data_IF_341282526149
#
_entry.id   IF_341282526149
#
_cell.length_a   1.000
_cell.length_b   1.000
_cell.length_c   1.000
_cell.angle_alpha   90.00
_cell.angle_beta   90.00
_cell.angle_gamma   90.00
#
_symmetry.space_group_name_H-M   'P 1'
#
loop_
_entity.id
_entity.type
_entity.pdbx_description
1 polymer ?
#
# COMPACT_ATOMS: atom_id res chain seq x y z
N UNK A 1 6.70 17.29 4.60
CA UNK A 1 6.06 15.73 4.52
C UNK A 1 5.58 14.87 5.55
N UNK A 2 6.49 15.38 6.96
CA UNK A 2 5.98 14.69 8.38
C UNK A 2 4.75 13.95 8.58
N UNK A 3 3.74 15.00 8.14
CA UNK A 3 2.05 14.30 8.92
C UNK A 3 2.36 13.26 7.50
N UNK A 4 2.49 13.49 5.99
CA UNK A 4 2.05 12.54 5.32
C UNK A 4 2.90 11.27 5.54
N UNK A 5 4.04 10.93 6.03
CA UNK A 5 4.84 9.90 6.54
C UNK A 5 3.96 9.27 8.01
N UNK A 6 3.61 10.57 8.98
CA UNK A 6 2.31 9.61 10.03
C UNK A 6 1.68 9.04 9.41
N UNK A 7 0.63 9.86 8.96
CA UNK A 7 -0.71 8.82 7.57
C UNK A 7 -0.31 7.55 7.08
N UNK A 8 0.68 7.86 6.34
CA UNK A 8 1.03 6.52 5.85
C UNK A 8 1.92 5.28 6.78
N UNK A 9 2.25 5.71 7.81
CA UNK A 9 2.75 4.24 8.63
C UNK A 9 1.21 4.38 9.59
N UNK A 10 0.14 5.38 9.60
CA UNK A 10 -1.00 5.05 10.52
C UNK A 10 -1.68 3.57 9.35
N UNK A 11 -1.82 4.09 8.29
CA UNK A 11 -2.41 3.27 7.08
C UNK A 11 -2.08 1.92 7.45
N UNK A 12 -0.61 2.07 6.93
CA UNK A 12 -0.06 0.93 6.92
C UNK A 12 0.40 -0.20 7.73
N UNK A 13 0.24 0.25 9.07
CA UNK A 13 0.05 -0.75 10.10
C UNK A 13 -1.38 -1.12 10.23
N UNK A 14 -2.03 0.42 10.21
CA UNK A 14 -3.91 -0.64 10.22
C UNK A 14 -4.40 -1.74 9.36
N UNK A 15 -3.99 -1.70 8.22
CA UNK A 15 -3.70 -2.66 6.96
C UNK A 15 -3.10 -3.80 7.38
N UNK A 16 -1.70 -4.11 7.36
CA UNK A 16 -0.85 -4.78 7.87
C UNK A 16 -1.76 -5.58 9.02
N UNK A 17 -1.82 -4.91 9.69
CA UNK A 17 -2.79 -5.72 11.42
C UNK A 17 -4.13 -6.82 10.75
N UNK A 18 -4.46 -6.06 9.47
CA UNK A 18 -5.61 -6.73 9.05
C UNK A 18 -5.54 -7.91 8.23
N UNK A 19 -3.97 -7.49 7.99
CA UNK A 19 -3.88 -8.73 6.68
C UNK A 19 -3.58 -10.06 6.80
N UNK A 20 -2.60 -9.90 8.46
CA UNK A 20 -2.04 -11.01 9.28
C UNK A 20 -3.23 -11.92 9.95
N UNK A 21 -4.82 -11.07 9.61
CA UNK A 21 -5.80 -11.99 10.78
C UNK A 21 -6.34 -13.18 9.78
N UNK A 22 -6.40 -14.34 10.36
CA UNK A 22 -7.05 -15.64 9.38
C UNK A 22 -8.72 -15.46 9.06
N UNK A 23 -8.93 -15.45 7.85
CA UNK A 23 -10.14 -15.33 7.38
C UNK A 23 -11.66 -15.69 8.36
N UNK A 24 -12.81 -15.18 8.38
CA UNK A 24 -13.48 -15.18 9.23
C UNK A 24 -14.29 -16.03 9.22
N UNK A 25 -14.37 -17.02 10.47
CA UNK A 25 -15.47 -17.73 10.77
C UNK A 25 -16.23 -17.34 11.83
N UNK A 26 -15.23 -16.45 12.69
CA UNK A 26 -15.43 -16.21 14.70
C UNK A 26 -15.60 -14.19 14.39
N UNK A 27 -17.34 -13.93 14.64
CA UNK A 27 -17.65 -13.22 15.07
C UNK A 27 -16.98 -11.57 15.05
N UNK A 28 -18.47 -10.19 14.87
CA UNK A 28 -18.39 -9.32 14.22
C UNK A 28 -18.01 -8.36 15.31
N UNK A 29 -17.35 -9.02 16.61
CA UNK A 29 -16.79 -8.55 17.41
C UNK A 29 -15.50 -7.55 17.92
N UNK A 30 -14.39 -8.70 16.40
CA UNK A 30 -13.06 -8.50 16.34
C UNK A 30 -12.59 -7.38 15.25
N UNK A 31 -13.24 -6.47 14.46
CA UNK A 31 -13.33 -6.09 13.68
C UNK A 31 -13.31 -4.60 13.91
N UNK A 32 -13.93 -4.26 14.83
CA UNK A 32 -14.41 -2.54 15.63
C UNK A 32 -12.81 -2.28 16.20
N UNK A 33 -11.87 -3.04 16.71
CA UNK A 33 -10.55 -2.45 16.96
C UNK A 33 -9.54 -2.01 15.86
N UNK A 34 -9.38 -2.12 14.96
CA UNK A 34 -8.35 -1.95 14.19
C UNK A 34 -8.51 -0.38 13.66
N UNK A 35 -9.80 0.57 13.33
CA UNK A 35 -9.89 1.65 13.42
C UNK A 35 -8.80 2.60 14.71
N UNK A 36 -9.40 2.06 15.81
CA UNK A 36 -9.12 2.20 16.96
C UNK A 36 -7.03 2.57 17.25
N UNK A 37 -7.05 1.06 16.70
CA UNK A 37 -5.20 1.08 16.52
C UNK A 37 -4.53 2.27 15.57
N UNK A 38 -4.97 1.85 14.10
CA UNK A 38 -4.93 3.06 13.15
C UNK A 38 -4.85 4.61 13.78
N UNK A 39 -6.23 5.20 14.47
CA UNK A 39 -5.62 6.22 15.51
C UNK A 39 -5.18 6.49 16.07
N UNK A 40 -4.89 5.44 17.27
CA UNK A 40 -3.75 5.24 18.05
C UNK A 40 -2.05 5.35 17.94
N UNK A 41 -1.87 4.92 16.57
CA UNK A 41 -0.87 4.70 15.94
C UNK A 41 -0.48 6.34 15.64
N UNK A 42 -1.59 7.10 14.49
CA UNK A 42 -0.92 7.93 14.28
C UNK A 42 -1.24 9.30 15.04
N UNK A 43 -1.74 9.18 16.45
CA UNK A 43 -1.80 9.88 17.63
C UNK A 43 -0.70 9.80 18.39
N UNK A 44 0.35 8.72 18.66
CA UNK A 44 1.01 8.76 18.89
C UNK A 44 2.30 8.66 18.27
N UNK A 45 2.65 8.89 16.67
CA UNK A 45 3.33 9.51 16.20
C UNK A 45 3.37 10.81 16.02
N UNK A 46 2.28 11.18 16.19
CA UNK A 46 2.08 12.64 15.83
C UNK A 46 2.47 13.40 16.89
N UNK A 47 2.34 12.88 18.30
CA UNK A 47 2.76 13.47 19.52
C UNK A 47 4.13 12.70 19.60
N UNK A 48 4.74 11.98 19.75
CA UNK A 48 6.44 11.80 19.34
C UNK A 48 7.41 12.07 18.79
N UNK A 49 6.79 12.91 17.31
CA UNK A 49 7.21 13.49 16.40
C UNK A 49 7.18 14.71 16.52
N UNK A 50 6.55 15.53 17.24
CA UNK A 50 5.88 16.63 17.73
C UNK A 50 5.32 17.67 16.91
N UNK A 51 4.28 16.94 16.44
CA UNK A 51 3.84 17.23 14.42
C UNK A 51 2.40 18.33 14.78
N UNK A 52 2.24 18.33 16.63
CA UNK A 52 1.25 19.37 16.61
C UNK A 52 1.59 20.63 17.14
N UNK A 53 3.03 21.03 17.49
CA UNK A 53 3.91 22.08 17.66
C UNK A 53 3.65 23.60 17.12
N UNK A 54 3.03 23.01 15.85
CA UNK A 54 2.61 24.67 15.08
C UNK A 54 1.04 24.12 14.34
N UNK A 55 0.60 25.44 14.15
CA UNK A 55 -0.89 25.65 13.89
C UNK A 55 -0.90 24.42 12.16
N UNK A 56 0.29 24.94 11.72
CA UNK A 56 0.35 23.97 10.54
C UNK A 56 0.33 22.39 10.59
N UNK A 57 1.17 22.02 11.66
CA UNK A 57 1.31 20.94 11.67
C UNK A 57 0.13 20.01 12.88
N UNK A 58 -0.65 20.81 13.17
CA UNK A 58 -2.22 20.89 14.14
C UNK A 58 -3.55 20.61 12.76
N UNK A 59 -3.48 21.68 11.80
CA UNK A 59 -4.45 21.27 10.88
C UNK A 59 -3.97 19.89 9.58
N UNK A 60 -2.83 19.92 9.30
CA UNK A 60 -2.74 18.41 8.68
C UNK A 60 -3.11 17.10 9.49
N UNK A 61 -2.42 17.30 11.05
CA UNK A 61 -2.71 16.09 11.80
C UNK A 61 -4.42 16.21 11.65
N UNK A 62 -5.39 17.17 11.54
CA UNK A 62 -6.62 16.94 11.18
C UNK A 62 -7.17 16.16 10.50
N UNK A 63 -6.71 16.69 9.02
CA UNK A 63 -7.22 16.32 8.07
C UNK A 63 -6.43 14.95 7.51
N UNK A 64 -5.10 14.56 8.39
CA UNK A 64 -4.76 13.32 8.36
C UNK A 64 -5.63 12.07 9.19
N UNK A 65 -6.32 12.86 10.40
CA UNK A 65 -7.28 11.81 11.38
C UNK A 65 -8.91 11.54 10.36
N UNK A 66 -9.05 12.44 9.65
CA UNK A 66 -10.12 12.65 8.64
C UNK A 66 -10.02 11.56 7.61
N UNK A 67 -9.01 11.75 6.48
CA UNK A 67 -8.34 10.72 5.63
C UNK A 67 -8.01 9.94 6.15
N UNK A 68 -7.44 9.11 7.04
CA UNK A 68 -7.35 7.58 7.82
C UNK A 68 -8.88 7.19 8.49
N UNK A 69 -9.39 8.08 8.77
CA UNK A 69 -11.29 7.31 9.05
C UNK A 69 -11.64 6.72 7.75
N UNK A 70 -11.58 8.12 6.76
CA UNK A 70 -12.81 8.04 5.64
C UNK A 70 -11.88 6.58 5.10
N UNK A 71 -10.49 6.76 4.94
CA UNK A 71 -9.90 5.20 4.24
C UNK A 71 -10.19 4.06 5.03
N UNK A 72 -10.30 4.09 6.26
CA UNK A 72 -10.32 2.99 6.59
C UNK A 72 -12.11 2.26 6.75
N UNK A 73 -12.87 3.43 6.77
CA UNK A 73 -14.41 2.97 6.08
C UNK A 73 -15.00 2.67 4.90
N UNK A 74 -14.05 2.81 3.41
CA UNK A 74 -14.25 2.82 2.33
C UNK A 74 -13.78 1.53 2.25
N UNK A 75 -12.12 1.14 2.82
CA UNK A 75 -11.59 0.55 2.24
C UNK A 75 -12.36 -1.45 3.17
N UNK A 76 -12.86 -1.29 3.96
CA UNK A 76 -14.05 -1.79 4.69
C UNK A 76 -15.33 -1.97 3.81
N UNK A 77 -15.67 -1.22 3.20
CA UNK A 77 -16.99 -1.29 2.38
C UNK A 77 -16.78 -2.37 0.70
N UNK A 78 -14.84 -1.64 0.27
CA UNK A 78 -14.27 -2.40 -1.13
C UNK A 78 -14.10 -3.57 -0.12
N UNK A 79 -13.56 -4.09 0.38
CA UNK A 79 -13.86 -5.93 1.80
C UNK A 79 -14.60 -6.36 1.24
N UNK A 80 -16.11 -6.00 1.44
CA UNK A 80 -17.39 -6.36 1.26
C UNK A 80 -17.96 -6.54 -0.16
N UNK A 81 -17.55 -5.72 -1.03
CA UNK A 81 -17.63 -5.98 -2.45
C UNK A 81 -18.30 -4.71 -2.87
N UNK A 82 -18.28 -3.44 -2.04
CA UNK A 82 -19.17 -1.93 -2.82
C UNK A 82 -18.14 -1.14 -2.72
N UNK A 83 -18.19 -0.03 -3.02
CA UNK A 83 -17.39 1.45 -3.21
C UNK A 83 -15.87 1.01 -3.67
N UNK A 84 -15.49 0.14 -4.74
CA UNK A 84 -13.61 0.19 -4.94
C UNK A 84 -13.18 1.30 -5.28
N UNK A 85 -14.15 2.07 -6.44
CA UNK A 85 -13.89 3.51 -6.41
C UNK A 85 -13.81 4.59 -5.75
N UNK A 86 -14.74 4.83 -4.43
CA UNK A 86 -14.84 6.06 -3.52
C UNK A 86 -13.47 5.44 -2.85
N UNK A 87 -12.92 4.06 -2.27
CA UNK A 87 -11.78 4.00 -1.45
C UNK A 87 -10.72 4.03 -2.21
N UNK A 88 -10.67 3.83 -3.20
CA UNK A 88 -9.44 4.26 -4.13
C UNK A 88 -8.96 6.03 -3.94
N UNK A 89 -10.54 6.98 -4.43
CA UNK A 89 -10.36 8.07 -4.24
C UNK A 89 -10.34 8.68 -2.85
N UNK A 90 -10.76 8.07 -2.03
CA UNK A 90 -10.23 8.52 -0.76
C UNK A 90 -8.45 7.77 -0.12
N UNK A 91 -8.45 7.29 -0.89
CA UNK A 91 -6.88 7.01 -0.65
C UNK A 91 -6.05 8.16 -1.25
N UNK A 92 -6.34 8.14 -2.13
CA UNK A 92 -5.47 9.21 -3.51
C UNK A 92 -5.67 10.77 -2.98
N UNK A 93 -7.15 11.15 -2.59
CA UNK A 93 -7.39 12.37 -2.53
C UNK A 93 -6.76 12.84 -0.65
N UNK A 94 -6.67 11.80 0.21
CA UNK A 94 -5.88 11.77 1.37
C UNK A 94 -4.44 12.10 1.16
N UNK A 95 -3.59 11.67 0.61
CA UNK A 95 -2.62 11.67 0.05
C UNK A 95 -2.23 12.95 -0.52
N UNK A 96 -2.74 13.37 -1.41
CA UNK A 96 -3.02 14.55 -1.87
C UNK A 96 -2.99 16.14 -1.28
N UNK A 97 -4.15 15.80 -0.54
CA UNK A 97 -3.98 16.66 0.27
C UNK A 97 -3.21 17.17 1.89
N UNK A 98 -2.06 15.75 1.83
CA UNK A 98 -1.00 15.73 2.58
C UNK A 98 0.21 16.51 1.69
N UNK A 99 0.20 15.93 0.42
CA UNK A 99 1.21 16.39 -0.23
C UNK A 99 1.76 17.68 -0.70
N UNK A 100 0.07 18.54 -1.28
CA UNK A 100 0.03 19.91 -1.19
C UNK A 100 -0.17 20.46 0.07
N UNK A 101 -0.38 20.16 1.30
CA UNK A 101 -0.03 21.05 2.43
C UNK A 101 1.57 20.63 2.76
N UNK A 102 2.06 20.00 2.25
CA UNK A 102 3.47 19.39 3.13
C UNK A 102 4.09 20.85 3.24
N UNK A 103 4.12 21.15 2.87
CA UNK A 103 4.73 22.92 2.95
C UNK A 103 5.23 23.39 4.27
N UNK A 104 3.49 23.21 4.96
CA UNK A 104 3.13 23.75 6.57
C UNK A 104 3.50 22.76 7.69
N UNK A 105 3.95 21.61 7.23
CA UNK A 105 3.95 20.53 8.22
C UNK A 105 5.53 20.78 9.22
N UNK A 106 5.57 20.71 10.16
CA UNK A 106 6.83 20.89 11.22
C UNK A 106 7.96 20.07 11.09
N UNK A 107 9.19 20.10 10.57
CA UNK A 107 10.17 18.89 10.78
C UNK A 107 9.79 18.20 12.12
N UNK A 108 10.25 16.53 11.88
CA UNK A 108 10.19 15.86 13.06
C UNK A 108 11.25 15.79 13.99
N UNK A 109 10.20 16.30 15.40
CA UNK A 109 11.39 16.36 16.17
C UNK A 109 10.93 15.46 17.56
N UNK A 110 11.29 15.58 18.88
CA UNK A 110 11.23 15.24 20.17
C UNK A 110 11.64 13.57 19.65
N UNK A 111 10.93 12.78 20.41
CA UNK A 111 11.37 11.91 20.87
C UNK A 111 12.23 10.54 20.15
N UNK A 112 11.42 10.14 18.50
CA UNK A 112 11.91 9.56 17.39
C UNK A 112 13.78 10.45 16.95
N UNK A 113 13.60 12.03 16.98
CA UNK A 113 14.69 12.49 16.70
C UNK A 113 15.82 11.99 17.49
N UNK A 114 15.52 12.56 18.64
CA UNK A 114 16.42 11.74 20.10
C UNK A 114 16.79 10.39 19.85
N UNK A 115 15.93 9.24 19.63
CA UNK A 115 16.26 8.10 19.51
C UNK A 115 16.74 7.75 18.60
N UNK A 116 16.56 8.47 16.91
CA UNK A 116 17.75 7.95 16.20
C UNK A 116 18.62 8.70 16.40
N UNK A 117 19.56 9.78 16.79
CA UNK A 117 20.21 10.41 17.32
C UNK A 117 21.16 9.55 18.21
N UNK A 118 20.47 9.04 18.83
CA UNK A 118 21.06 7.86 20.69
C UNK A 118 21.50 6.28 19.07
N UNK A 119 20.97 5.87 18.49
CA UNK A 119 21.42 4.58 17.83
C UNK A 119 22.56 4.62 17.40
N UNK A 120 22.64 5.89 16.49
CA UNK A 120 24.39 5.58 15.82
C UNK A 120 24.24 4.51 14.79
N UNK A 121 23.27 4.74 13.52
CA UNK A 121 22.84 3.68 13.07
C UNK A 121 23.50 4.33 11.87
N UNK A 122 24.40 2.99 10.98
CA UNK A 122 25.83 3.22 9.99
C UNK A 122 25.30 4.30 9.39
N UNK A 123 23.97 4.76 8.69
CA UNK A 123 23.56 5.59 7.66
C UNK A 123 23.20 7.14 7.83
N UNK A 124 22.55 6.87 9.45
CA UNK A 124 22.06 8.46 10.29
C UNK A 124 20.93 8.86 9.51
N UNK A 125 19.62 8.50 9.12
CA UNK A 125 18.90 9.01 8.16
C UNK A 125 17.98 10.49 8.85
N UNK A 126 18.18 11.39 8.16
CA UNK A 126 17.26 12.47 8.64
C UNK A 126 16.07 11.52 9.57
N UNK A 127 15.54 12.29 10.31
CA UNK A 127 14.18 12.11 11.34
C UNK A 127 12.77 12.00 10.43
N UNK A 128 12.79 12.96 9.25
CA UNK A 128 11.51 12.88 8.43
C UNK A 128 11.70 12.18 7.11
N UNK A 129 13.50 11.85 7.08
CA UNK A 129 13.48 10.87 5.91
C UNK A 129 13.11 9.34 6.71
N UNK A 130 13.72 8.85 7.61
CA UNK A 130 13.43 7.84 8.32
C UNK A 130 11.60 7.39 8.79
N UNK A 131 11.07 8.62 9.00
CA UNK A 131 9.50 8.31 9.31
C UNK A 131 9.08 8.17 7.60
N UNK A 132 9.29 8.73 6.50
CA UNK A 132 8.60 8.14 5.85
C UNK A 132 9.07 7.35 4.75
N UNK A 133 10.62 6.87 5.49
CA UNK A 133 10.97 5.52 4.88
C UNK A 133 10.08 4.37 5.39
N UNK A 134 9.78 4.61 6.93
CA UNK A 134 9.15 3.32 7.68
C UNK A 134 7.63 3.22 6.93
N UNK A 135 6.74 4.81 6.91
CA UNK A 135 5.65 4.94 5.90
C UNK A 135 5.49 3.86 4.83
N UNK A 136 6.55 4.28 3.73
CA UNK A 136 6.66 3.62 2.60
C UNK A 136 6.70 2.01 2.71
N UNK A 137 7.47 1.61 3.35
CA UNK A 137 7.45 0.38 3.91
C UNK A 137 6.62 -0.50 4.09
N UNK A 138 5.44 0.28 4.87
CA UNK A 138 4.23 -0.40 5.69
C UNK A 138 3.28 -0.33 4.65
N UNK A 139 3.23 0.80 3.49
CA UNK A 139 2.08 1.10 2.57
C UNK A 139 3.16 -0.42 1.56
N UNK A 140 4.32 -0.68 1.09
CA UNK A 140 4.43 -1.75 0.02
C UNK A 140 4.03 -3.08 0.64
N UNK A 141 4.16 -3.43 2.24
CA UNK A 141 3.46 -4.93 2.74
C UNK A 141 2.33 -5.05 2.28
N UNK A 142 1.60 -4.17 3.09
CA UNK A 142 -0.13 -4.43 3.03
C UNK A 142 -0.64 -3.42 2.43
N UNK A 143 -1.01 -2.18 2.63
CA UNK A 143 -1.72 -1.28 1.52
C UNK A 143 -1.56 -1.30 0.58
N UNK A 144 -0.73 -2.01 -0.14
CA UNK A 144 0.10 -1.92 -1.70
C UNK A 144 -1.07 -3.01 -2.39
N UNK A 145 -1.88 -3.93 -1.55
CA UNK A 145 -1.88 -5.32 -2.07
C UNK A 145 -3.64 -4.94 -2.43
N UNK A 146 -4.12 -3.87 -1.16
CA UNK A 146 -5.41 -3.54 -1.34
C UNK A 146 -5.18 -2.37 -2.78
N UNK A 147 -4.67 -1.17 -3.06
CA UNK A 147 -4.56 -0.42 -3.85
C UNK A 147 -4.57 -1.20 -4.67
N UNK A 148 -3.68 -2.56 -5.31
CA UNK A 148 -3.67 -3.29 -6.33
C UNK A 148 -5.18 -3.57 -7.02
N UNK A 149 -5.83 -4.56 -5.87
CA UNK A 149 -7.14 -5.02 -5.98
C UNK A 149 -8.68 -3.85 -6.23
N UNK A 150 -7.64 -2.80 -5.63
CA UNK A 150 -9.03 -1.65 -5.92
C UNK A 150 -8.85 -1.02 -7.49
N UNK A 151 -7.69 -1.21 -7.91
CA UNK A 151 -7.54 -1.08 -9.72
C UNK A 151 -8.12 -2.22 -10.30
N UNK A 152 -7.49 -3.15 -9.98
CA UNK A 152 -8.68 -4.18 -10.52
C UNK A 152 -9.80 -4.25 -10.69
N UNK A 153 -10.29 -4.27 -9.32
CA UNK A 153 -11.37 -4.08 -9.82
C UNK A 153 -12.54 -3.07 -10.07
N UNK A 154 -11.98 -1.59 -10.14
CA UNK A 154 -12.07 -0.93 -10.53
C UNK A 154 -12.43 -0.42 -12.03
N UNK A 155 -10.80 -1.22 -12.87
CA UNK A 155 -10.86 -1.59 -14.60
C UNK A 155 -11.51 -2.76 -14.99
N UNK A 156 -12.26 -3.82 -14.07
CA UNK A 156 -13.15 -4.80 -14.57
C UNK A 156 -12.02 -6.11 -14.92
N UNK A 157 -11.01 -5.81 -14.52
CA UNK A 157 -10.03 -6.70 -14.84
C UNK A 157 -9.80 -8.20 -13.47
N UNK A 158 -10.90 -7.42 -12.50
CA UNK A 158 -11.38 -8.65 -11.26
C UNK A 158 -12.44 -8.63 -10.78
N UNK A 159 -13.48 -9.18 -10.93
CA UNK A 159 -15.03 -9.23 -10.13
C UNK A 159 -14.45 -8.94 -8.78
N UNK A 160 -15.82 -8.00 -8.44
CA UNK A 160 -15.66 -7.29 -6.98
C UNK A 160 -15.93 -8.72 -5.93
N UNK A 161 -16.08 -9.68 -6.25
CA UNK A 161 -16.89 -10.64 -4.93
C UNK A 161 -15.94 -11.98 -5.20
N UNK A 162 -15.15 -12.07 -4.21
CA UNK A 162 -14.46 -13.55 -4.64
C UNK A 162 -15.16 -14.83 -5.29
N UNK A 163 -15.13 -15.50 -5.93
CA UNK A 163 -16.02 -16.53 -6.33
C UNK A 163 -15.32 -17.52 -5.31
N UNK A 164 -16.42 -17.91 -4.44
CA UNK A 164 -16.54 -19.13 -4.03
C UNK A 164 -15.71 -20.18 -5.01
N UNK A 165 -14.48 -20.86 -4.94
CA UNK A 165 -14.26 -21.88 -5.60
C UNK A 165 -13.09 -21.30 -6.64
N UNK A 166 -13.04 -20.62 -6.81
CA UNK A 166 -11.66 -19.60 -7.85
C UNK A 166 -10.47 -19.07 -7.09
N UNK A 167 -9.38 -19.25 -7.67
CA UNK A 167 -8.20 -19.42 -7.35
C UNK A 167 -7.66 -18.69 -6.31
N UNK A 168 -8.65 -18.77 -5.02
CA UNK A 168 -7.94 -17.48 -4.09
C UNK A 168 -7.99 -18.42 -2.66
N UNK A 169 -7.61 -19.93 -3.27
CA UNK A 169 -7.28 -21.18 -2.43
C UNK A 169 -6.02 -21.34 -2.45
N UNK A 170 -4.95 -21.05 -3.44
CA UNK A 170 -3.51 -21.92 -3.60
C UNK A 170 -2.82 -20.68 -3.30
N UNK A 171 -2.25 -21.15 -2.47
CA UNK A 171 -0.92 -20.70 -1.74
C UNK A 171 -0.57 -19.42 -0.83
N UNK A 172 -0.50 -19.53 0.31
CA UNK A 172 0.37 -18.19 1.34
C UNK A 172 0.78 -17.52 0.70
N UNK A 173 1.97 -18.09 -0.16
CA UNK A 173 2.75 -17.68 -1.16
C UNK A 173 3.12 -16.37 -2.03
N UNK A 174 1.70 -16.57 -2.52
CA UNK A 174 1.20 -15.48 -3.48
C UNK A 174 0.95 -13.95 -2.77
N UNK A 175 0.48 -14.61 -1.42
CA UNK A 175 0.36 -12.97 -0.83
C UNK A 175 1.67 -11.91 -0.13
N UNK A 176 2.48 -12.77 0.25
CA UNK A 176 3.90 -12.47 0.16
C UNK A 176 5.09 -12.15 -1.02
N UNK A 177 4.90 -12.59 -1.94
CA UNK A 177 5.74 -12.33 -3.10
C UNK A 177 5.56 -10.99 -4.01
N UNK A 178 4.15 -10.62 -3.71
CA UNK A 178 4.07 -9.02 -4.87
C UNK A 178 4.77 -7.75 -3.29
N UNK A 179 4.51 -8.02 -1.86
CA UNK A 179 4.98 -7.41 -1.13
C UNK A 179 6.65 -7.50 -1.07
N UNK A 180 7.13 -8.44 -1.39
CA UNK A 180 8.92 -9.10 -1.33
C UNK A 180 9.46 -7.91 -2.52
N UNK A 181 8.73 -8.40 -3.45
CA UNK A 181 9.41 -7.49 -4.79
C UNK A 181 9.26 -5.89 -4.77
N UNK A 182 8.28 -5.30 -4.09
CA UNK A 182 7.97 -4.37 -3.95
C UNK A 182 9.14 -3.29 -3.37
N UNK A 183 9.50 -4.16 -1.78
CA UNK A 183 10.65 -3.58 -0.94
C UNK A 183 11.69 -3.72 -1.87
N UNK A 184 12.20 -5.05 -2.79
CA UNK A 184 13.05 -5.04 -3.37
C UNK A 184 13.31 -3.81 -4.34
N UNK A 185 12.51 -4.01 -5.33
CA UNK A 185 12.56 -2.62 -6.16
C UNK A 185 12.97 -1.21 -4.99
N UNK A 186 11.83 -1.28 -3.92
CA UNK A 186 12.11 0.49 -3.36
C UNK A 186 13.41 0.20 -2.51
N UNK A 187 14.38 -0.55 -2.02
CA UNK A 187 15.26 -0.92 -1.65
C UNK A 187 16.43 -0.44 -2.67
N UNK A 188 16.47 -1.31 -3.69
CA UNK A 188 17.31 -0.90 -4.56
C UNK A 188 17.03 0.32 -5.58
N UNK A 189 16.00 1.25 -5.01
CA UNK A 189 15.92 2.14 -5.60
C UNK A 189 16.75 3.60 -4.84
N UNK A 190 16.36 3.30 -3.35
CA UNK A 190 16.87 3.76 -2.38
C UNK A 190 18.42 3.41 -2.12
N UNK A 191 18.99 2.56 -2.27
CA UNK A 191 20.55 2.24 -2.78
C UNK A 191 21.21 2.88 -3.83
N UNK A 192 20.17 3.49 -4.72
CA UNK A 192 20.85 4.45 -5.87
C UNK A 192 21.08 3.36 -7.48
N UNK A 193 20.38 2.10 -7.14
CA UNK A 193 20.92 0.88 -8.04
C UNK A 193 19.65 0.96 -8.78
N UNK A 194 19.50 1.87 -9.71
CA UNK A 194 17.85 2.13 -10.38
C UNK A 194 18.04 1.19 -11.34
N UNK A 195 19.74 0.72 -12.10
CA UNK A 195 19.30 -0.83 -13.59
C UNK A 195 18.85 -1.83 -12.60
N UNK A 196 19.78 -2.49 -11.41
CA UNK A 196 19.54 -3.74 -11.06
C UNK A 196 17.76 -3.85 -10.78
N UNK A 197 17.30 -2.47 -10.33
CA UNK A 197 15.70 -2.44 -10.24
C UNK A 197 15.14 -2.68 -11.29
N UNK A 198 15.46 -2.14 -12.48
CA UNK A 198 14.77 -2.44 -13.38
C UNK A 198 14.94 -3.24 -14.54
N UNK A 199 16.36 -4.14 -14.26
CA UNK A 199 16.29 -5.89 -14.26
C UNK A 199 15.52 -6.26 -13.80
N UNK A 200 15.03 -6.54 -12.91
CA UNK A 200 14.14 -7.09 -11.71
C UNK A 200 12.62 -7.19 -12.19
N UNK A 201 12.48 -5.78 -12.73
CA UNK A 201 11.26 -5.78 -13.30
C UNK A 201 10.53 -6.65 -14.78
N UNK A 202 12.32 -6.11 -15.54
CA UNK A 202 12.42 -6.80 -16.88
C UNK A 202 11.97 -8.39 -16.76
N UNK A 203 12.89 -8.97 -15.75
CA UNK A 203 12.93 -10.68 -15.23
C UNK A 203 11.64 -10.80 -15.83
N UNK A 204 11.08 -10.05 -14.82
CA UNK A 204 9.54 -10.88 -13.88
C UNK A 204 8.42 -10.53 -15.03
N UNK A 205 9.11 -9.51 -15.83
CA UNK A 205 7.79 -9.40 -16.90
C UNK A 205 7.92 -10.39 -18.13
N UNK A 206 9.19 -11.04 -18.80
CA UNK A 206 9.69 -11.89 -19.24
C UNK A 206 9.38 -13.53 -19.07
N UNK A 207 9.66 -13.82 -17.58
CA UNK A 207 8.64 -15.04 -16.76
C UNK A 207 7.15 -14.86 -17.39
N UNK A 208 6.25 -13.73 -16.98
CA UNK A 208 5.21 -14.22 -17.63
C UNK A 208 4.50 -14.11 -19.05
N UNK A 209 5.70 -13.50 -20.31
CA UNK A 209 5.06 -14.21 -21.53
C UNK A 209 5.17 -14.98 -21.77
N UNK A 210 5.39 -16.53 -21.57
CA UNK A 210 4.73 -17.83 -21.85
C UNK A 210 3.25 -18.54 -21.64
N UNK A 211 3.33 -17.86 -20.46
CA UNK A 211 1.63 -18.03 -20.08
C UNK A 211 0.75 -17.33 -20.65
N UNK A 212 1.43 -16.45 -20.96
CA UNK A 212 -0.30 -15.40 -22.26
C UNK A 212 0.27 -16.22 -23.58
N UNK A 213 1.22 -16.65 -24.22
CA UNK A 213 1.09 -17.87 -25.35
C UNK A 213 0.70 -19.07 -25.37
N UNK A 214 0.69 -19.45 -23.99
CA UNK A 214 -0.02 -21.08 -23.84
C UNK A 214 -1.23 -21.05 -24.08
N UNK A 215 -2.21 -20.48 -23.45
CA UNK A 215 -3.44 -20.30 -23.28
C UNK A 215 -4.06 -19.65 -24.83
N UNK A 216 -3.46 -19.34 -25.41
CA UNK A 216 -3.62 -18.60 -26.70
C UNK A 216 -3.61 -19.98 -27.95
N UNK A 217 -2.90 -21.07 -27.86
CA UNK A 217 -2.69 -22.21 -28.40
C UNK A 217 -3.66 -23.70 -27.97
N UNK A 218 -4.33 -23.64 -27.14
CA UNK A 218 -5.03 -24.58 -26.30
C UNK A 218 -6.56 -24.44 -26.95
N UNK A 219 -6.74 -23.57 -28.06
CA UNK A 219 -8.05 -23.48 -29.04
C UNK A 219 -8.54 -24.62 -29.88
N UNK A 220 -8.66 -26.37 -28.82
CA UNK A 220 -9.11 -27.21 -29.91
C UNK A 220 -9.99 -27.71 -28.72
N UNK A 221 -10.21 -26.61 -27.82
CA UNK A 221 -11.80 -27.48 -26.76
C UNK A 221 -13.18 -26.03 -26.53
N UNK A 222 -13.35 -25.88 -27.00
CA UNK A 222 -14.86 -24.79 -26.88
C UNK A 222 -15.20 -23.66 -25.94
N UNK A 223 -14.03 -23.48 -25.40
CA UNK A 223 -14.06 -22.40 -23.89
C UNK A 223 -14.47 -20.77 -24.96
N UNK A 224 -14.68 -19.91 -24.37
CA UNK A 224 -15.36 -18.97 -25.06
C UNK A 224 -13.81 -17.94 -24.74
N UNK A 225 -13.67 -16.74 -25.88
CA UNK A 225 -12.48 -15.91 -26.09
C UNK A 225 -12.80 -15.10 -25.11
N UNK A 226 -13.59 -14.80 -24.40
CA UNK A 226 -14.06 -13.63 -22.87
C UNK A 226 -13.35 -13.79 -22.16
N UNK A 227 -13.09 -14.77 -21.76
CA UNK A 227 -12.29 -15.28 -20.22
C UNK A 227 -10.69 -15.08 -20.38
N UNK A 228 -10.12 -15.96 -21.66
CA UNK A 228 -8.78 -15.67 -21.56
C UNK A 228 -8.28 -14.20 -21.55
N UNK A 229 -8.66 -13.53 -22.39
CA UNK A 229 -8.39 -12.01 -22.24
C UNK A 229 -8.60 -11.25 -20.71
N UNK A 230 -9.64 -11.48 -19.94
CA UNK A 230 -9.96 -11.21 -18.37
C UNK A 230 -8.49 -11.66 -17.77
N UNK A 231 -8.32 -12.68 -18.16
CA UNK A 231 -6.63 -13.37 -17.12
C UNK A 231 -5.60 -12.87 -17.10
N UNK A 232 -5.72 -12.17 -18.95
CA UNK A 232 -4.32 -11.90 -19.41
C UNK A 232 -4.43 -10.30 -19.09
N UNK A 233 -5.57 -9.62 -18.80
CA UNK A 233 -5.59 -8.25 -18.44
C UNK A 233 -5.47 -7.88 -17.16
N UNK A 234 -5.85 -8.96 -16.29
CA UNK A 234 -5.35 -9.23 -14.91
C UNK A 234 -4.19 -8.91 -14.40
N UNK A 235 -3.16 -10.04 -15.16
CA UNK A 235 -2.02 -10.03 -15.08
C UNK A 235 -1.14 -9.17 -15.06
N UNK A 236 -1.64 -8.37 -16.69
CA UNK A 236 -0.85 -7.62 -17.15
C UNK A 236 -1.56 -6.20 -15.70
N UNK A 237 -2.32 -5.62 -15.62
CA UNK A 237 -2.85 -4.61 -14.98
C UNK A 237 -2.33 -4.79 -13.62
N UNK A 238 -2.27 -6.17 -13.24
CA UNK A 238 -1.59 -6.35 -11.64
C UNK A 238 -0.68 -5.87 -11.58
N UNK A 239 -0.06 -6.21 -12.52
CA UNK A 239 1.90 -6.41 -11.71
C UNK A 239 2.48 -4.96 -12.30
N UNK A 240 2.00 -4.01 -13.18
CA UNK A 240 2.05 -2.16 -13.38
C UNK A 240 1.39 -2.09 -12.68
N UNK A 241 0.68 -2.27 -12.11
CA UNK A 241 0.09 -1.48 -10.91
C UNK A 241 0.66 -1.56 -9.87
N UNK A 242 1.27 -2.69 -9.40
CA UNK A 242 2.19 -3.08 -8.02
C UNK A 242 3.79 -2.23 -8.06
N UNK A 243 3.99 -2.02 -9.21
CA UNK A 243 5.48 -1.42 -9.89
C UNK A 243 5.10 -0.31 -9.75
N UNK A 244 3.98 0.33 -10.38
CA UNK A 244 3.66 1.93 -9.91
C UNK A 244 3.73 2.52 -8.55
N UNK A 245 2.99 1.73 -7.82
CA UNK A 245 2.94 1.53 -6.35
C UNK A 245 4.56 1.88 -5.63
N UNK A 246 5.30 1.01 -6.17
CA UNK A 246 6.75 0.74 -5.56
C UNK A 246 7.43 2.04 -5.89
N UNK A 247 7.44 2.60 -7.37
CA UNK A 247 8.05 3.97 -8.02
C UNK A 247 7.54 4.98 -7.37
N UNK A 248 6.06 4.95 -7.22
CA UNK A 248 5.53 6.15 -6.67
C UNK A 248 6.09 6.29 -5.24
N UNK A 249 6.62 5.12 -4.42
CA UNK A 249 7.03 5.54 -2.99
C UNK A 249 8.33 5.51 -3.10
N UNK A 250 9.31 5.40 -4.44
CA UNK A 250 10.56 5.90 -4.07
C UNK A 250 11.05 7.14 -4.85
N UNK A 251 9.62 7.48 -5.62
CA UNK A 251 9.75 8.78 -5.55
C UNK A 251 8.99 10.18 -4.93
N UNK A 252 8.71 9.25 -3.97
CA UNK A 252 8.33 10.22 -2.55
C UNK A 252 9.35 10.38 -1.53
N UNK A 253 10.51 9.39 -1.70
CA UNK A 253 11.45 9.00 -0.77
C UNK A 253 13.10 9.64 -1.48
N UNK A 254 13.24 10.12 -2.23
CA UNK A 254 13.79 10.66 -3.35
C UNK A 254 14.12 12.30 -2.98
#
# INVERSE_FOLDING_TARGET
MTVLSALLVAIGVADLLRSLRPQPSASVREIRWVPIVGLLVLVVVAATCGLLATWGGVLLTTLAVIGLVAWLICAEQADRGTGHRRALAVFTGALLVQLVGSGWAPPVTGWLAQWLSWSRLPWQPEPDRALLIAGLVLVQLATGNRVVRLVLVTTGALPPNPVTGGADGELRGGRLLGPLERIFILGLGLAGELTAAGLVIAAKGLIRWPELRSHSRTDEDGRRPSDIDKVTEYFLVGSFVSWLVAMTALVLAS
#
